data_IF_672451076151
#
_entry.id   IF_672451076151
#
_cell.length_a   1.000
_cell.length_b   1.000
_cell.length_c   1.000
_cell.angle_alpha   90.00
_cell.angle_beta   90.00
_cell.angle_gamma   90.00
#
_symmetry.space_group_name_H-M   'P 1'
#
loop_
_entity.id
_entity.type
_entity.pdbx_description
1 polymer ?
#
# COMPACT_ATOMS: atom_id res chain seq x y z
N UNK A 1 14.44 2.43 21.27
CA UNK A 1 15.27 2.63 22.45
C UNK A 1 16.60 3.43 22.47
N UNK A 2 16.42 4.61 21.56
CA UNK A 2 17.29 5.64 20.82
C UNK A 2 16.92 6.87 20.85
N UNK A 3 15.83 7.36 21.77
CA UNK A 3 15.24 8.73 21.92
C UNK A 3 15.28 9.28 23.31
N UNK A 4 16.50 8.21 23.94
CA UNK A 4 16.25 8.82 25.13
C UNK A 4 17.75 9.72 26.02
N UNK A 5 18.47 10.26 24.71
CA UNK A 5 19.41 10.46 25.35
C UNK A 5 19.77 12.20 24.49
N UNK A 6 18.65 12.83 24.02
CA UNK A 6 18.35 14.17 23.86
C UNK A 6 17.94 15.35 24.76
N UNK A 7 17.33 14.71 25.99
CA UNK A 7 16.74 15.53 27.76
C UNK A 7 17.96 15.52 28.31
N UNK A 8 18.85 15.66 28.68
CA UNK A 8 19.83 15.92 29.71
C UNK A 8 20.17 17.33 29.62
N UNK A 9 19.31 18.20 29.60
CA UNK A 9 19.42 19.69 29.90
C UNK A 9 20.03 20.13 31.31
N UNK A 10 21.19 19.60 31.76
CA UNK A 10 22.00 20.38 32.67
C UNK A 10 22.81 21.25 31.70
N UNK A 11 22.60 22.63 32.74
CA UNK A 11 23.45 23.64 32.08
C UNK A 11 23.98 24.08 30.39
N UNK A 12 23.78 24.39 29.60
CA UNK A 12 24.42 24.01 28.75
C UNK A 12 26.13 24.74 28.29
N UNK A 13 26.65 24.81 29.30
CA UNK A 13 28.55 25.23 29.50
C UNK A 13 29.53 25.10 28.43
N UNK A 14 30.75 25.37 28.37
CA UNK A 14 31.35 25.09 27.57
C UNK A 14 31.83 23.60 27.37
N UNK A 15 31.84 23.08 28.87
CA UNK A 15 32.64 22.10 29.07
C UNK A 15 31.20 20.89 28.27
N UNK A 16 30.23 21.16 28.38
CA UNK A 16 29.49 19.88 28.07
C UNK A 16 29.09 20.01 26.37
N UNK A 17 29.56 20.81 25.63
CA UNK A 17 29.41 21.03 24.62
C UNK A 17 30.35 20.68 24.02
N UNK A 18 31.82 20.51 24.76
CA UNK A 18 33.22 20.01 24.43
C UNK A 18 32.94 18.30 24.26
N UNK A 19 32.05 17.72 25.29
CA UNK A 19 32.27 16.74 25.58
C UNK A 19 30.45 16.38 24.67
N UNK A 20 29.76 16.52 24.26
CA UNK A 20 28.87 16.49 22.73
C UNK A 20 30.02 16.36 21.63
N UNK A 21 30.71 17.76 21.13
CA UNK A 21 31.10 17.64 20.31
C UNK A 21 32.22 15.96 20.15
N UNK A 22 33.27 15.78 20.92
CA UNK A 22 34.09 14.52 21.61
C UNK A 22 33.47 13.53 21.21
N UNK A 23 32.25 13.35 21.92
CA UNK A 23 31.19 11.88 21.87
C UNK A 23 30.67 11.88 20.48
N UNK A 24 30.11 12.79 19.38
CA UNK A 24 29.63 12.85 18.30
C UNK A 24 31.23 12.50 17.28
N UNK A 25 32.11 12.26 17.39
CA UNK A 25 33.07 12.11 16.54
C UNK A 25 33.60 10.86 16.48
N UNK A 26 34.65 10.40 15.79
CA UNK A 26 34.49 9.46 15.55
C UNK A 26 36.02 9.09 16.41
N UNK A 27 36.17 9.91 17.36
CA UNK A 27 37.32 9.91 18.29
C UNK A 27 37.92 9.40 19.67
N UNK A 28 38.80 8.56 19.51
CA UNK A 28 38.69 8.72 21.07
C UNK A 28 38.76 9.51 22.11
N UNK A 29 39.12 9.39 23.34
CA UNK A 29 38.70 10.36 24.52
C UNK A 29 40.74 10.11 24.48
N UNK A 30 41.29 9.21 24.23
CA UNK A 30 42.55 9.41 24.32
C UNK A 30 43.60 9.80 22.81
N UNK A 31 42.41 9.66 22.08
CA UNK A 31 43.54 10.70 20.62
C UNK A 31 42.96 11.89 20.94
N UNK A 32 42.05 12.36 21.15
CA UNK A 32 42.12 13.71 21.48
C UNK A 32 42.83 14.08 22.63
N UNK A 33 43.11 13.20 23.83
CA UNK A 33 44.03 13.74 24.48
C UNK A 33 45.47 14.31 24.08
N UNK A 34 45.83 13.02 23.68
CA UNK A 34 47.21 13.20 22.25
C UNK A 34 47.54 14.19 21.96
N UNK A 35 46.09 14.66 20.77
CA UNK A 35 46.28 15.95 19.97
C UNK A 35 45.95 17.24 20.78
N UNK A 36 45.52 17.38 22.20
CA UNK A 36 45.27 18.20 22.83
C UNK A 36 46.73 18.45 23.59
N UNK A 37 47.45 17.23 23.85
CA UNK A 37 49.01 17.41 24.42
C UNK A 37 48.34 17.33 25.98
N UNK A 38 47.11 16.90 26.52
CA UNK A 38 47.06 16.85 28.09
C UNK A 38 46.66 15.17 28.53
N UNK A 39 46.14 14.68 29.45
CA UNK A 39 45.72 13.53 30.06
C UNK A 39 44.42 13.26 29.52
N UNK A 40 44.27 11.94 29.28
CA UNK A 40 42.65 11.39 29.34
C UNK A 40 41.65 12.04 30.23
N UNK A 41 42.11 12.04 31.84
CA UNK A 41 41.64 12.97 33.13
C UNK A 41 41.34 14.14 32.95
N UNK A 42 42.40 14.76 32.50
CA UNK A 42 41.71 16.08 32.41
C UNK A 42 40.56 16.06 31.23
N UNK A 43 40.52 15.69 30.22
CA UNK A 43 39.49 15.86 29.13
C UNK A 43 38.36 15.63 30.09
N UNK A 44 38.25 14.70 30.82
CA UNK A 44 36.77 14.51 31.45
C UNK A 44 36.62 15.65 32.40
N UNK A 45 37.87 16.35 33.13
CA UNK A 45 37.56 17.31 34.18
C UNK A 45 37.08 18.58 33.20
N UNK A 46 37.23 18.66 31.97
CA UNK A 46 37.00 20.07 31.23
C UNK A 46 36.12 19.68 31.09
N UNK A 47 34.96 18.22 30.82
CA UNK A 47 33.80 17.74 30.41
C UNK A 47 32.63 19.15 31.55
N UNK A 48 33.09 19.14 32.55
CA UNK A 48 32.37 19.10 34.16
C UNK A 48 32.62 20.70 34.46
N UNK A 49 33.05 21.66 33.33
CA UNK A 49 33.62 23.22 34.09
C UNK A 49 32.47 23.63 33.07
N UNK A 50 32.28 25.05 33.89
CA UNK A 50 31.33 25.89 33.41
C UNK A 50 32.35 26.98 31.99
N UNK A 51 33.20 27.02 32.44
CA UNK A 51 34.28 27.84 31.48
C UNK A 51 35.76 27.15 31.31
N UNK A 52 36.23 27.48 30.17
CA UNK A 52 37.43 26.35 30.03
C UNK A 52 38.56 27.41 28.99
N UNK A 53 39.80 27.42 29.37
CA UNK A 53 40.74 27.99 28.89
C UNK A 53 40.86 28.13 27.15
N UNK A 54 40.91 29.29 26.53
CA UNK A 54 40.52 29.50 25.09
C UNK A 54 41.57 28.63 24.61
N UNK A 55 43.03 28.59 25.40
CA UNK A 55 43.73 27.49 24.90
C UNK A 55 42.99 25.85 24.34
N UNK A 56 42.62 25.54 24.84
CA UNK A 56 41.86 24.08 24.97
C UNK A 56 40.84 24.54 24.05
N UNK A 57 40.06 25.55 23.46
CA UNK A 57 38.95 25.57 22.59
C UNK A 57 39.45 25.90 21.29
N UNK A 58 41.07 26.73 20.93
CA UNK A 58 41.77 26.39 19.76
C UNK A 58 41.97 25.50 19.37
N UNK A 59 42.56 24.67 19.99
CA UNK A 59 42.60 23.08 19.68
C UNK A 59 41.69 22.57 19.30
N UNK A 60 40.53 22.53 19.96
CA UNK A 60 39.92 21.16 19.75
C UNK A 60 39.15 21.92 18.03
N UNK A 61 38.82 23.45 18.10
CA UNK A 61 38.85 23.72 17.05
C UNK A 61 39.50 23.48 15.49
N UNK A 62 41.13 23.60 16.29
CA UNK A 62 41.52 22.95 14.94
C UNK A 62 41.62 21.17 14.76
N UNK A 63 41.13 20.61 15.65
CA UNK A 63 41.08 19.01 15.31
C UNK A 63 40.06 18.73 14.80
N UNK A 64 38.79 19.84 14.99
CA UNK A 64 37.10 19.67 14.55
C UNK A 64 37.37 20.42 13.43
N UNK A 65 37.58 21.34 13.10
CA UNK A 65 37.96 22.58 11.62
C UNK A 65 36.45 23.13 12.17
N UNK A 66 36.27 23.01 13.23
CA UNK A 66 35.17 24.27 13.22
C UNK A 66 35.32 25.92 14.14
N UNK A 67 34.81 26.88 13.90
CA UNK A 67 35.14 28.21 14.85
C UNK A 67 34.96 27.77 16.34
N UNK A 68 35.86 28.98 16.89
CA UNK A 68 35.59 29.19 18.42
C UNK A 68 34.48 29.54 18.79
N UNK A 69 33.58 30.18 17.89
CA UNK A 69 31.75 30.72 18.30
C UNK A 69 31.13 29.49 18.78
N UNK A 70 30.83 28.17 17.99
CA UNK A 70 30.43 27.22 18.24
C UNK A 70 30.45 26.71 19.66
N UNK A 71 31.84 27.07 20.66
CA UNK A 71 30.97 26.65 22.51
C UNK A 71 30.84 27.75 22.80
N UNK A 72 30.33 28.64 22.24
CA UNK A 72 29.89 29.93 22.72
C UNK A 72 28.23 30.51 22.23
N UNK A 73 27.87 30.10 20.85
CA UNK A 73 26.97 30.04 20.20
C UNK A 73 25.60 29.50 21.53
N UNK A 74 24.69 30.26 21.88
CA UNK A 74 23.61 29.48 22.39
C UNK A 74 23.15 29.33 21.58
N UNK A 75 22.78 27.59 21.35
CA UNK A 75 21.87 26.52 20.51
C UNK A 75 20.99 27.18 20.71
N UNK A 76 20.22 28.51 19.76
CA UNK A 76 19.20 28.90 19.94
C UNK A 76 17.87 27.55 20.21
N UNK A 77 17.81 26.82 21.10
CA UNK A 77 16.65 25.74 21.32
C UNK A 77 15.42 25.87 20.64
N UNK A 78 14.92 27.16 20.80
CA UNK A 78 14.16 27.40 20.32
C UNK A 78 13.44 27.20 18.68
N UNK A 79 15.16 27.88 17.92
CA UNK A 79 14.54 27.03 16.79
C UNK A 79 14.55 25.84 16.30
N UNK A 80 15.49 24.71 17.07
CA UNK A 80 15.55 23.62 16.87
C UNK A 80 14.06 22.96 17.50
N UNK A 81 13.66 23.62 18.58
CA UNK A 81 12.36 22.93 18.99
C UNK A 81 11.40 23.40 17.86
N UNK A 82 11.33 24.28 17.23
CA UNK A 82 10.05 24.77 16.63
C UNK A 82 10.44 24.06 15.18
N UNK A 83 11.90 23.51 14.39
CA UNK A 83 11.88 22.78 13.43
C UNK A 83 11.08 21.36 13.71
N UNK A 84 11.62 20.79 14.48
CA UNK A 84 11.27 19.78 16.05
C UNK A 84 9.88 19.46 15.41
N UNK A 85 8.84 20.71 15.90
CA UNK A 85 7.53 20.69 15.86
C UNK A 85 7.03 20.56 14.61
N UNK A 86 7.49 21.39 13.87
CA UNK A 86 7.39 21.32 12.26
C UNK A 86 7.43 20.10 11.46
N UNK A 87 8.74 19.43 12.14
CA UNK A 87 8.63 18.03 11.21
C UNK A 87 8.06 17.19 12.12
N UNK A 88 7.36 17.25 13.67
CA UNK A 88 6.29 16.10 14.16
C UNK A 88 4.97 16.37 13.37
N UNK A 89 4.68 17.71 12.63
CA UNK A 89 3.31 17.78 12.28
C UNK A 89 3.32 17.26 10.69
N UNK A 90 4.53 17.05 10.14
CA UNK A 90 4.59 16.69 8.63
C UNK A 90 4.77 14.91 9.07
N UNK A 91 5.29 14.93 9.80
CA UNK A 91 5.31 13.22 9.82
C UNK A 91 3.62 13.00 10.42
N UNK A 92 3.10 13.34 10.98
CA UNK A 92 1.81 12.78 11.35
C UNK A 92 0.57 13.09 10.37
N UNK A 93 0.89 14.07 9.76
CA UNK A 93 0.55 14.22 8.42
C UNK A 93 0.25 13.45 7.27
N UNK A 94 1.75 12.46 7.34
CA UNK A 94 2.37 11.79 6.23
C UNK A 94 1.45 10.38 7.06
N UNK A 95 1.74 10.29 8.20
CA UNK A 95 1.17 8.73 8.58
C UNK A 95 -0.49 8.50 8.37
N UNK A 96 -1.29 10.31 8.46
CA UNK A 96 -2.77 10.02 7.92
C UNK A 96 -2.80 9.55 6.73
N UNK A 97 -1.66 10.31 5.57
CA UNK A 97 -2.26 9.71 4.20
C UNK A 97 -1.66 8.15 3.72
N UNK A 98 -0.93 7.46 4.50
CA UNK A 98 -0.55 6.11 4.49
C UNK A 98 -1.77 5.43 4.89
N UNK A 99 -2.04 5.62 5.85
CA UNK A 99 -3.82 5.11 6.62
C UNK A 99 -4.56 5.32 5.58
N UNK A 100 -5.22 6.35 4.63
CA UNK A 100 -6.02 6.58 3.95
C UNK A 100 -5.51 6.13 2.26
N UNK A 101 -4.15 5.86 1.74
CA UNK A 101 -3.94 5.13 1.00
C UNK A 101 -3.79 3.43 0.93
N UNK A 102 -3.77 2.99 2.52
CA UNK A 102 -4.35 1.73 2.91
C UNK A 102 -5.54 1.32 2.54
N UNK A 103 -6.19 2.09 3.30
CA UNK A 103 -7.92 1.66 2.92
C UNK A 103 -8.28 1.51 1.39
N UNK A 104 -7.70 2.59 0.75
CA UNK A 104 -8.17 2.89 -0.81
C UNK A 104 -7.77 1.66 -1.52
N UNK A 105 -6.25 1.44 -1.03
CA UNK A 105 -5.92 -0.18 -1.72
C UNK A 105 -6.66 -1.80 -1.41
N UNK A 106 -7.31 -1.62 -0.01
CA UNK A 106 -7.89 -2.64 0.55
C UNK A 106 -9.04 -2.70 -0.25
N UNK A 107 -9.79 -1.46 -0.79
CA UNK A 107 -11.04 -1.19 -1.13
C UNK A 107 -10.80 -1.78 -2.50
N UNK A 108 -9.74 -1.58 -3.49
CA UNK A 108 -9.45 -2.04 -4.28
C UNK A 108 -8.99 -3.13 -4.69
N UNK A 109 -8.72 -4.01 -3.47
CA UNK A 109 -8.54 -5.57 -3.45
C UNK A 109 -9.92 -5.94 -3.99
N UNK A 110 -11.07 -5.85 -2.83
CA UNK A 110 -12.24 -6.20 -2.64
C UNK A 110 -13.02 -5.81 -4.24
N UNK A 111 -12.79 -4.83 -4.69
CA UNK A 111 -13.31 -4.34 -5.90
C UNK A 111 -12.50 -5.68 -7.33
N UNK A 112 -11.65 -6.03 -7.20
CA UNK A 112 -10.72 -6.51 -7.88
C UNK A 112 -11.15 -7.75 -7.89
N UNK A 113 -11.23 -8.87 -6.93
CA UNK A 113 -12.25 -9.92 -6.37
C UNK A 113 -13.26 -10.27 -7.09
N UNK A 114 -14.04 -9.19 -6.64
CA UNK A 114 -15.48 -9.23 -7.12
C UNK A 114 -15.74 -9.37 -8.71
N UNK A 115 -14.90 -8.58 -9.34
CA UNK A 115 -14.80 -8.29 -11.24
C UNK A 115 -14.38 -9.56 -11.42
N UNK A 116 -13.33 -10.40 -11.10
CA UNK A 116 -13.17 -11.33 -11.29
C UNK A 116 -13.99 -12.46 -11.50
N UNK A 117 -14.49 -12.51 -10.10
CA UNK A 117 -15.45 -13.82 -9.95
C UNK A 117 -17.02 -13.45 -10.78
N UNK A 118 -17.15 -12.23 -11.06
CA UNK A 118 -18.19 -11.86 -12.55
C UNK A 118 -17.67 -12.48 -13.53
N UNK A 119 -16.03 -12.18 -14.14
CA UNK A 119 -15.72 -12.66 -15.30
C UNK A 119 -16.17 -14.11 -15.04
N UNK A 120 -15.41 -14.65 -14.57
CA UNK A 120 -15.86 -16.58 -13.96
C UNK A 120 -16.99 -16.99 -14.84
N UNK A 121 -18.28 -16.39 -13.82
CA UNK A 121 -19.65 -16.76 -14.14
C UNK A 121 -19.95 -16.13 -15.69
N UNK A 122 -19.29 -15.32 -16.12
CA UNK A 122 -18.89 -15.10 -17.48
C UNK A 122 -18.68 -16.05 -18.84
N UNK A 123 -17.61 -16.43 -18.14
CA UNK A 123 -17.16 -17.89 -19.02
C UNK A 123 -17.88 -19.06 -19.06
N UNK A 124 -18.18 -19.47 -17.87
CA UNK A 124 -19.01 -20.66 -17.70
C UNK A 124 -20.49 -20.19 -18.54
N UNK A 125 -21.00 -19.30 -18.50
CA UNK A 125 -22.28 -18.83 -18.99
C UNK A 125 -21.70 -19.12 -20.66
N UNK A 126 -20.74 -18.40 -21.04
CA UNK A 126 -19.93 -18.78 -22.42
C UNK A 126 -20.00 -19.69 -22.74
N UNK A 127 -18.86 -20.61 -22.10
CA UNK A 127 -18.57 -21.73 -22.49
C UNK A 127 -20.28 -23.08 -22.55
N UNK A 128 -20.72 -22.72 -21.19
CA UNK A 128 -22.12 -23.67 -21.54
C UNK A 128 -22.87 -23.19 -22.71
N UNK A 129 -22.75 -21.76 -23.42
CA UNK A 129 -23.89 -21.61 -24.58
C UNK A 129 -22.66 -22.32 -25.83
N UNK A 130 -21.76 -22.62 -26.08
CA UNK A 130 -20.66 -22.62 -27.36
C UNK A 130 -21.03 -24.53 -26.64
N UNK A 131 -21.44 -25.02 -25.96
CA UNK A 131 -21.72 -26.35 -25.71
C UNK A 131 -23.07 -26.90 -26.48
N UNK A 132 -24.28 -25.80 -25.50
CA UNK A 132 -25.64 -25.87 -26.01
C UNK A 132 -25.17 -26.10 -27.90
N UNK A 133 -25.02 -24.88 -28.59
CA UNK A 133 -24.44 -24.92 -29.96
C UNK A 133 -24.03 -25.89 -30.86
N UNK A 134 -23.20 -26.25 -29.91
CA UNK A 134 -22.25 -28.02 -30.61
C UNK A 134 -23.44 -28.81 -30.88
N UNK A 135 -24.26 -29.12 -29.57
CA UNK A 135 -25.58 -29.97 -29.91
C UNK A 135 -26.43 -29.91 -30.67
N UNK A 136 -26.87 -27.97 -30.49
CA UNK A 136 -27.89 -27.62 -31.56
C UNK A 136 -27.29 -28.60 -33.24
N UNK A 137 -26.14 -28.24 -33.52
CA UNK A 137 -25.66 -28.73 -34.70
C UNK A 137 -25.50 -30.02 -35.30
N UNK A 138 -25.87 -31.31 -34.01
CA UNK A 138 -26.44 -32.48 -34.43
C UNK A 138 -27.29 -31.93 -35.53
N UNK A 139 -27.32 -33.24 -36.75
CA UNK A 139 -28.48 -33.48 -38.06
C UNK A 139 -29.75 -33.36 -36.87
N UNK A 140 -30.35 -34.08 -35.99
CA UNK A 140 -31.31 -34.62 -35.62
C UNK A 140 -31.79 -32.93 -34.73
N UNK A 141 -31.42 -32.52 -34.43
CA UNK A 141 -31.85 -30.51 -34.29
C UNK A 141 -31.81 -29.78 -35.67
N UNK A 142 -31.02 -29.95 -36.22
CA UNK A 142 -30.26 -29.48 -37.68
C UNK A 142 -31.76 -28.79 -38.57
N UNK A 143 -32.67 -30.51 -39.12
CA UNK A 143 -33.50 -30.75 -39.80
C UNK A 143 -34.40 -29.42 -39.24
N UNK A 144 -34.48 -29.34 -38.32
CA UNK A 144 -35.86 -27.90 -37.84
C UNK A 144 -35.70 -26.57 -38.33
N UNK A 145 -34.73 -26.47 -39.90
CA UNK A 145 -34.07 -25.16 -40.01
C UNK A 145 -33.25 -24.28 -38.71
N UNK A 146 -33.00 -22.87 -39.97
CA UNK A 146 -32.51 -21.66 -39.21
C UNK A 146 -33.25 -21.51 -37.65
N UNK A 147 -34.29 -21.83 -37.42
CA UNK A 147 -34.87 -20.71 -36.55
C UNK A 147 -34.37 -21.89 -35.24
N UNK A 148 -33.54 -21.18 -34.70
CA UNK A 148 -32.84 -21.46 -33.14
C UNK A 148 -33.62 -21.67 -32.09
N UNK A 149 -34.75 -20.71 -32.09
CA UNK A 149 -35.69 -20.76 -31.05
C UNK A 149 -36.64 -22.47 -30.78
N UNK A 150 -36.68 -22.87 -32.29
CA UNK A 150 -37.47 -24.44 -32.11
C UNK A 150 -36.39 -25.38 -32.04
N UNK A 151 -35.23 -24.91 -32.36
CA UNK A 151 -34.22 -26.07 -32.47
C UNK A 151 -33.79 -26.26 -30.82
N UNK A 152 -33.47 -24.94 -29.97
CA UNK A 152 -33.70 -24.99 -28.26
C UNK A 152 -34.92 -25.78 -27.67
N UNK A 153 -36.53 -25.45 -28.12
CA UNK A 153 -37.56 -25.91 -27.74
C UNK A 153 -37.46 -27.21 -28.07
N UNK A 154 -37.29 -28.06 -28.99
CA UNK A 154 -37.22 -28.95 -29.09
C UNK A 154 -35.82 -30.07 -28.46
N UNK A 155 -34.94 -29.77 -28.42
CA UNK A 155 -33.86 -29.83 -27.26
C UNK A 155 -34.15 -29.87 -25.90
N UNK A 156 -34.64 -28.88 -25.71
CA UNK A 156 -35.49 -28.93 -24.11
C UNK A 156 -36.46 -29.81 -24.09
N UNK A 157 -37.44 -30.28 -24.77
CA UNK A 157 -38.48 -30.78 -24.78
C UNK A 157 -37.92 -32.51 -24.76
N UNK A 158 -36.95 -33.07 -25.68
CA UNK A 158 -36.40 -34.23 -25.68
C UNK A 158 -35.17 -34.67 -24.23
N UNK A 159 -34.76 -33.51 -23.47
CA UNK A 159 -34.38 -33.35 -22.69
C UNK A 159 -34.93 -33.95 -21.58
N UNK A 160 -36.02 -33.09 -21.19
CA UNK A 160 -37.30 -33.35 -20.20
C UNK A 160 -37.59 -34.73 -20.73
N UNK A 161 -37.80 -35.29 -21.56
CA UNK A 161 -38.05 -36.37 -22.00
C UNK A 161 -37.14 -37.37 -21.21
N UNK A 162 -36.09 -36.89 -21.23
CA UNK A 162 -34.97 -38.51 -20.50
C UNK A 162 -34.79 -38.17 -19.47
N UNK A 163 -36.02 -37.78 -18.58
CA UNK A 163 -35.32 -37.29 -17.18
C UNK A 163 -34.16 -36.35 -16.61
N UNK A 164 -33.76 -35.72 -17.82
CA UNK A 164 -32.13 -35.04 -17.23
C UNK A 164 -32.65 -33.83 -16.87
N UNK A 165 -31.72 -33.40 -15.31
CA UNK A 165 -32.57 -32.34 -14.48
C UNK A 165 -31.67 -31.28 -15.13
N UNK A 166 -30.59 -31.13 -15.77
CA UNK A 166 -30.17 -30.24 -16.63
C UNK A 166 -30.79 -29.14 -17.30
N UNK A 167 -32.07 -29.77 -18.10
CA UNK A 167 -32.63 -29.54 -19.65
C UNK A 167 -33.63 -28.30 -18.75
N UNK A 168 -33.96 -29.01 -17.27
CA UNK A 168 -35.14 -27.86 -16.10
C UNK A 168 -33.81 -26.61 -16.16
N UNK A 169 -32.57 -26.91 -15.88
CA UNK A 169 -32.15 -25.67 -15.61
C UNK A 169 -32.00 -24.54 -17.01
N UNK A 170 -31.81 -25.61 -17.94
CA UNK A 170 -31.51 -25.13 -19.36
C UNK A 170 -32.71 -23.88 -19.66
N UNK A 171 -33.84 -24.45 -19.30
CA UNK A 171 -34.97 -23.80 -19.27
C UNK A 171 -35.26 -22.63 -18.66
N UNK A 172 -34.83 -22.98 -17.30
CA UNK A 172 -35.33 -22.00 -16.48
C UNK A 172 -34.32 -20.80 -16.62
N UNK A 173 -32.95 -21.12 -16.90
CA UNK A 173 -31.79 -19.90 -17.02
C UNK A 173 -32.34 -18.56 -17.97
N UNK A 174 -32.71 -19.50 -19.35
CA UNK A 174 -33.13 -18.92 -20.63
C UNK A 174 -34.86 -18.16 -20.04
N UNK A 175 -35.48 -18.55 -19.26
CA UNK A 175 -36.37 -17.80 -18.94
C UNK A 175 -36.48 -16.99 -17.79
N UNK A 176 -35.15 -16.88 -17.24
CA UNK A 176 -34.75 -15.73 -16.21
C UNK A 176 -33.98 -14.41 -16.66
N UNK A 177 -33.69 -14.74 -18.02
CA UNK A 177 -32.83 -14.21 -18.73
C UNK A 177 -33.89 -13.19 -19.58
N UNK A 178 -34.00 -11.69 -19.50
CA UNK A 178 -34.71 -10.60 -19.47
C UNK A 178 -34.72 -10.41 -20.87
N UNK A 179 -33.51 -10.80 -21.54
CA UNK A 179 -32.98 -10.34 -23.14
C UNK A 179 -33.75 -11.81 -23.98
N UNK A 180 -33.36 -13.09 -23.28
CA UNK A 180 -33.84 -14.20 -23.73
C UNK A 180 -35.29 -14.66 -24.07
N UNK A 181 -35.88 -13.71 -23.32
CA UNK A 181 -37.23 -14.28 -22.98
C UNK A 181 -37.75 -13.00 -23.92
N UNK A 182 -37.42 -11.87 -23.68
CA UNK A 182 -37.49 -10.58 -25.46
C UNK A 182 -37.33 -11.44 -26.53
N UNK A 183 -35.89 -11.93 -26.93
CA UNK A 183 -35.76 -12.49 -28.32
C UNK A 183 -36.84 -13.60 -28.34
N UNK A 184 -37.37 -14.24 -27.38
CA UNK A 184 -38.16 -15.47 -27.78
C UNK A 184 -39.72 -15.04 -28.21
N UNK A 185 -40.12 -13.92 -27.57
CA UNK A 185 -41.05 -13.06 -27.57
C UNK A 185 -41.45 -12.59 -28.89
N UNK A 186 -39.93 -11.41 -29.51
CA UNK A 186 -40.07 -10.91 -31.13
C UNK A 186 -40.05 -12.19 -31.45
N UNK A 187 -39.50 -13.42 -31.24
CA UNK A 187 -39.34 -14.62 -32.68
C UNK A 187 -40.83 -14.92 -32.76
N UNK A 188 -41.50 -14.87 -31.59
CA UNK A 188 -43.15 -15.65 -31.77
C UNK A 188 -43.78 -14.54 -32.24
N UNK A 189 -43.72 -13.30 -32.42
CA UNK A 189 -44.62 -12.19 -32.93
C UNK A 189 -44.37 -12.18 -34.53
N UNK A 190 -42.83 -12.07 -34.79
CA UNK A 190 -42.49 -12.17 -36.63
C UNK A 190 -43.09 -13.66 -37.10
N UNK A 191 -43.66 -15.13 -36.63
CA UNK A 191 -44.32 -15.84 -36.96
C UNK A 191 -45.60 -15.71 -37.43
N UNK A 192 -46.06 -15.94 -38.63
CA UNK A 192 -47.20 -15.72 -39.63
C UNK A 192 -47.65 -17.83 -38.62
N UNK A 193 -48.68 -17.42 -37.87
CA UNK A 193 -49.47 -18.85 -37.40
C UNK A 193 -50.26 -19.50 -38.67
N UNK A 194 -49.09 -20.20 -39.62
CA UNK A 194 -49.36 -21.16 -40.23
C UNK A 194 -50.90 -21.99 -39.71
N UNK A 195 -52.26 -21.62 -40.44
CA UNK A 195 -53.24 -22.28 -40.42
C UNK A 195 -53.42 -23.51 -40.91
#
# INVERSE_FOLDING_TARGET
>A
MFLKFIFMTDNLHVGSRMKVLINNSNLSVKEISEKMGISPPNIYRLYERESVETKYLVKLSEIFEIPISYFFSDIDTRELESEIIGIKRKLELKEEEVISLKEKNEMLGKLLELKEAQLEKRVESNNFLASLFNVLDDPKYKDFGDNISVRLFTLAKDLLREGDVNAYMLVSKISNDREMVNLIELANKKMPRSI
#
